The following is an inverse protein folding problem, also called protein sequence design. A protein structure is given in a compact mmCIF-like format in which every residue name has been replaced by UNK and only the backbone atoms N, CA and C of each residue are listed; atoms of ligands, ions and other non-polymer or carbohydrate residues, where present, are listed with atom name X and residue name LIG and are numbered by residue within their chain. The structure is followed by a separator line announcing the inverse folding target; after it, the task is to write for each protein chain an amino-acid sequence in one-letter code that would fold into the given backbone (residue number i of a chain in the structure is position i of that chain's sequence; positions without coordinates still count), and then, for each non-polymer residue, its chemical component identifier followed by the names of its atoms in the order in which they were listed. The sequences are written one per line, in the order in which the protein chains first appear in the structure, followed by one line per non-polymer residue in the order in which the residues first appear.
data_IF_718065199834
#
_entry.id   IF_718065199834
#
_cell.length_a   1.000
_cell.length_b   1.000
_cell.length_c   1.000
_cell.angle_alpha   90.00
_cell.angle_beta   90.00
_cell.angle_gamma   90.00
#
_symmetry.space_group_name_H-M   'P 1'
#
loop_
_entity.id
_entity.type
_entity.pdbx_description
1 polymer ?
#
# COMPACT_ATOMS: atom_id res chain seq x y z
N UNK A 1 19.42 17.19 15.96
CA UNK A 1 19.03 15.53 15.37
C UNK A 1 18.89 16.00 14.02
N UNK A 2 18.95 15.31 13.22
CA UNK A 2 17.97 15.32 11.68
C UNK A 2 17.10 15.57 12.37
N UNK A 3 16.04 16.36 11.84
CA UNK A 3 14.62 16.16 12.05
C UNK A 3 14.08 15.79 10.40
N UNK A 4 13.60 14.07 10.61
CA UNK A 4 12.66 13.82 9.59
C UNK A 4 11.75 12.87 10.22
N UNK A 5 10.67 12.70 8.88
CA UNK A 5 9.78 12.21 8.92
C UNK A 5 10.01 10.89 8.69
N UNK A 6 9.17 9.84 8.77
CA UNK A 6 9.22 8.87 8.55
C UNK A 6 7.75 8.38 8.19
N UNK A 7 8.16 7.04 7.38
CA UNK A 7 6.64 5.96 7.18
C UNK A 7 7.12 4.31 7.11
N UNK A 8 6.44 3.71 8.15
CA UNK A 8 6.16 1.89 8.11
C UNK A 8 5.21 1.41 7.32
N UNK A 9 5.90 0.33 6.14
CA UNK A 9 4.88 -0.14 5.33
C UNK A 9 4.65 -1.56 5.55
N UNK A 10 3.76 -2.23 5.97
CA UNK A 10 3.79 -3.55 6.13
C UNK A 10 3.23 -4.57 4.79
N UNK A 11 4.74 -5.48 4.14
CA UNK A 11 4.53 -5.83 2.43
C UNK A 11 3.54 -6.94 2.60
N UNK A 12 2.85 -7.29 3.97
CA UNK A 12 1.58 -8.08 4.64
C UNK A 12 -0.14 -6.89 4.51
N UNK A 13 -0.76 -6.87 3.24
CA UNK A 13 -1.55 -6.02 2.93
C UNK A 13 -1.18 -4.35 2.57
N UNK A 14 -0.02 -4.52 1.87
CA UNK A 14 0.74 -2.87 1.25
C UNK A 14 -0.03 -2.02 2.46
N UNK A 15 0.36 -2.35 3.44
CA UNK A 15 -0.62 -1.29 4.65
C UNK A 15 0.34 -0.26 5.42
N UNK A 16 0.28 0.57 5.22
CA UNK A 16 0.91 1.81 6.32
C UNK A 16 0.75 1.34 7.48
N UNK A 17 1.55 1.46 8.36
CA UNK A 17 0.92 1.27 9.92
C UNK A 17 1.90 1.95 10.70
N UNK A 18 3.22 3.32 10.52
CA UNK A 18 3.30 4.13 11.22
C UNK A 18 3.60 5.23 9.94
N UNK A 19 3.42 6.31 10.36
CA UNK A 19 3.33 7.78 10.20
C UNK A 19 4.08 9.25 11.24
N UNK A 20 5.23 9.31 11.22
CA UNK A 20 6.08 10.00 12.30
C UNK A 20 6.64 11.43 11.87
N UNK A 21 6.34 12.42 11.98
CA UNK A 21 6.53 13.99 12.00
C UNK A 21 8.07 13.85 12.24
N UNK A 22 8.43 15.08 11.83
CA UNK A 22 10.36 15.28 12.12
C UNK A 22 10.04 15.44 13.73
N UNK A 23 9.26 15.68 14.53
CA UNK A 23 9.53 15.53 16.28
C UNK A 23 9.34 13.96 16.65
N UNK A 24 8.88 13.35 15.49
CA UNK A 24 8.70 11.75 15.44
C UNK A 24 7.75 11.33 16.71
N UNK A 25 6.89 12.71 16.13
CA UNK A 25 5.08 11.85 17.33
C UNK A 25 4.42 11.19 15.94
N UNK A 26 3.68 9.98 16.18
CA UNK A 26 2.49 9.29 15.69
C UNK A 26 1.97 9.75 15.29
N UNK A 27 1.50 9.90 14.15
CA UNK A 27 0.14 10.25 13.59
C UNK A 27 -1.01 9.53 13.02
N UNK A 28 -0.60 8.06 12.79
CA UNK A 28 -1.50 7.02 12.94
C UNK A 28 -1.90 6.18 14.11
N UNK A 29 -3.49 5.67 14.03
CA UNK A 29 -3.51 5.04 15.28
C UNK A 29 -3.49 3.75 14.66
N UNK A 30 -2.79 2.80 15.46
CA UNK A 30 -2.48 1.58 15.36
C UNK A 30 -2.72 1.16 17.04
N UNK A 31 -3.97 -0.19 16.72
CA UNK A 31 -3.97 -0.94 17.72
C UNK A 31 -2.91 -1.83 18.47
N UNK A 32 -2.62 -1.81 19.87
CA UNK A 32 -2.16 -2.35 19.87
C UNK A 32 -2.23 -4.48 20.48
N UNK A 33 -3.67 -4.59 19.88
CA UNK A 33 -3.86 -5.69 19.54
C UNK A 33 -3.74 -6.38 18.16
N UNK A 34 -3.04 -5.44 17.09
CA UNK A 34 -3.09 -5.58 15.53
C UNK A 34 -1.77 -6.76 15.69
N UNK A 35 -2.55 -8.30 15.74
CA UNK A 35 -1.67 -9.52 15.48
C UNK A 35 -1.13 -9.95 14.25
N UNK A 36 -0.11 -10.65 14.36
CA UNK A 36 0.73 -11.44 13.22
C UNK A 36 -0.53 -12.46 12.27
N UNK A 37 -0.09 -11.97 10.87
CA UNK A 37 -0.26 -12.30 9.58
C UNK A 37 -1.55 -13.95 10.72
N UNK A 38 -2.76 -14.57 10.17
CA UNK A 38 -3.78 -13.96 8.92
C UNK A 38 -4.48 -12.87 8.68
N UNK A 39 -4.66 -12.18 10.41
CA UNK A 39 -5.44 -11.26 10.36
C UNK A 39 -5.42 -9.96 9.71
N UNK A 40 -6.35 -9.66 9.44
CA UNK A 40 -6.02 -8.15 8.88
C UNK A 40 -5.45 -7.27 9.66
N UNK A 41 -4.38 -5.86 9.52
CA UNK A 41 -4.03 -5.21 10.81
C UNK A 41 -4.74 -4.31 10.86
N UNK A 42 -5.28 -4.11 12.38
CA UNK A 42 -6.06 -2.74 13.00
C UNK A 42 -5.24 -1.65 13.11
N UNK A 43 -5.92 -0.98 12.62
CA UNK A 43 -5.50 0.69 12.41
C UNK A 43 -4.63 0.95 11.33
N UNK A 44 -3.48 2.15 11.10
CA UNK A 44 -2.95 2.71 9.94
C UNK A 44 -3.99 2.76 8.88
N UNK A 45 -3.15 2.83 7.69
CA UNK A 45 -4.23 2.81 6.34
C UNK A 45 -4.40 1.66 5.48
N UNK A 46 -5.22 0.76 5.75
CA UNK A 46 -5.84 -0.71 5.05
C UNK A 46 -6.70 -0.09 3.78
N UNK A 47 -5.85 -1.07 2.65
CA UNK A 47 -6.53 -1.24 1.35
C UNK A 47 -7.39 -1.88 1.10
N UNK A 48 -8.58 -1.32 0.88
CA UNK A 48 -10.11 -1.64 0.30
C UNK A 48 -10.05 -1.62 -1.13
N UNK A 49 -9.36 -2.81 -1.80
CA UNK A 49 -9.63 -3.13 -3.36
C UNK A 49 -9.75 -4.80 -3.51
N UNK A 50 -10.63 -4.87 -4.62
CA UNK A 50 -10.96 -4.13 -5.59
C UNK A 50 -12.59 -4.39 -5.30
N UNK A 51 -12.84 -4.15 -3.78
CA UNK A 51 -14.23 -4.13 -3.61
C UNK A 51 -14.32 -3.06 -2.26
N UNK A 52 -14.78 -2.14 -1.94
CA UNK A 52 -15.54 -1.95 -0.74
C UNK A 52 -16.76 -2.58 0.08
N UNK A 53 -16.54 -2.62 1.08
CA UNK A 53 -17.42 -3.74 1.94
C UNK A 53 -18.00 -5.11 1.27
N UNK A 54 -19.27 -5.36 1.39
CA UNK A 54 -19.55 -6.68 0.55
C UNK A 54 -20.50 -6.05 -0.49
N UNK A 55 -19.58 -5.45 -1.42
CA UNK A 55 -20.47 -5.07 -2.71
C UNK A 55 -20.73 -5.89 -3.82
N UNK A 56 -20.06 -7.25 -3.11
CA UNK A 56 -19.39 -7.88 -4.80
C UNK A 56 -19.10 -9.16 -4.40
N UNK A 57 -18.76 -10.39 -4.64
CA UNK A 57 -18.47 -11.86 -4.56
C UNK A 57 -17.13 -12.05 -3.83
N UNK A 58 -16.53 -10.81 -3.90
CA UNK A 58 -15.14 -11.03 -3.10
C UNK A 58 -15.37 -10.92 -1.89
N UNK A 59 -14.44 -11.28 -1.22
CA UNK A 59 -14.21 -11.31 0.52
C UNK A 59 -14.81 -9.68 0.66
N UNK A 60 -15.03 -9.30 2.09
CA UNK A 60 -14.94 -7.83 2.03
C UNK A 60 -13.88 -7.13 2.66
N UNK A 61 -14.18 -6.07 1.78
CA UNK A 61 -13.60 -5.14 1.37
C UNK A 61 -11.63 -5.46 0.46
N UNK A 62 -12.64 -6.76 -0.53
CA UNK A 62 -11.69 -7.16 -1.65
C UNK A 62 -10.25 -7.67 -0.70
N UNK A 63 -9.51 -8.29 -1.52
CA UNK A 63 -8.35 -9.33 -0.88
C UNK A 63 -7.01 -8.20 -0.98
N UNK A 64 -6.81 -7.41 -1.40
CA UNK A 64 -5.57 -6.84 -1.75
C UNK A 64 -5.03 -6.53 -0.12
N UNK A 65 -5.47 -6.40 0.82
CA UNK A 65 -5.06 -6.28 2.43
C UNK A 65 -4.90 -7.64 3.15
N UNK A 66 -5.26 -8.86 2.46
CA UNK A 66 -4.99 -10.35 2.75
C UNK A 66 -3.94 -10.95 2.07
N UNK A 67 -2.98 -10.20 1.39
CA UNK A 67 -1.94 -10.56 0.08
C UNK A 67 -0.60 -9.90 0.51
N UNK A 68 0.60 -10.82 0.08
CA UNK A 68 1.76 -10.14 0.07
C UNK A 68 2.06 -8.88 -1.06
N UNK A 69 2.54 -8.23 -0.50
CA UNK A 69 3.08 -6.70 -1.46
C UNK A 69 4.57 -7.30 -1.90
N UNK A 70 4.87 -7.00 -3.05
CA UNK A 70 6.42 -6.73 -2.95
C UNK A 70 6.84 -5.59 -3.63
N UNK A 71 7.94 -5.07 -2.74
CA UNK A 71 8.61 -3.65 -3.64
C UNK A 71 8.89 -4.30 -5.28
N UNK A 72 8.28 -3.08 -5.96
CA UNK A 72 8.97 -3.07 -7.21
C UNK A 72 10.06 -2.41 -7.93
N UNK A 73 11.05 -3.06 -7.88
CA UNK A 73 12.85 -2.56 -8.68
C UNK A 73 12.43 -2.06 -9.48
N UNK A 74 10.92 -1.78 -10.63
CA UNK A 74 11.36 -1.51 -12.38
C UNK A 74 10.03 -0.80 -12.19
N UNK A 75 10.14 0.89 -11.52
CA UNK A 75 8.88 1.22 -11.69
C UNK A 75 8.71 1.76 -12.98
N UNK A 76 7.55 2.33 -13.61
CA UNK A 76 7.22 3.12 -14.84
C UNK A 76 8.49 4.47 -14.30
N UNK A 77 8.76 5.50 -15.39
CA UNK A 77 8.86 6.64 -15.19
C UNK A 77 7.75 7.72 -14.24
N UNK A 78 8.03 7.77 -12.77
CA UNK A 78 7.28 8.72 -11.94
C UNK A 78 8.18 9.85 -12.56
N UNK A 79 6.84 11.30 -12.65
CA UNK A 79 7.27 13.09 -13.34
C UNK A 79 8.06 12.73 -12.00
N UNK A 80 9.55 12.94 -12.59
CA UNK A 80 10.10 13.21 -11.52
C UNK A 80 10.28 14.92 -10.55
N UNK A 81 9.15 15.21 -9.86
CA UNK A 81 9.00 15.74 -8.75
C UNK A 81 10.36 16.03 -7.95
N UNK A 82 11.25 17.12 -8.27
CA UNK A 82 12.43 16.92 -7.14
C UNK A 82 12.20 17.88 -5.93
N UNK A 83 10.84 17.97 -5.00
CA UNK A 83 10.31 17.68 -4.43
C UNK A 83 10.07 16.66 -3.63
N UNK A 84 10.03 15.35 -4.13
CA UNK A 84 10.40 14.30 -3.57
C UNK A 84 11.33 13.42 -2.74
N UNK A 85 11.54 13.14 -1.34
CA UNK A 85 12.84 13.07 -1.08
C UNK A 85 12.88 11.41 -0.61
N UNK A 86 12.01 10.92 -0.77
CA UNK A 86 11.79 9.27 -0.48
C UNK A 86 10.53 8.85 -1.35
N UNK A 87 10.54 7.65 -1.99
CA UNK A 87 9.22 7.10 -2.35
C UNK A 87 9.65 5.57 -2.64
N UNK A 88 8.74 4.74 -2.62
CA UNK A 88 8.69 3.24 -2.43
C UNK A 88 6.90 3.08 -3.26
N UNK A 89 7.59 1.80 -4.55
CA UNK A 89 6.57 1.27 -5.10
C UNK A 89 6.35 -0.11 -4.70
N UNK A 90 5.05 -0.79 -4.72
CA UNK A 90 4.51 -1.72 -4.12
C UNK A 90 3.69 -2.60 -5.13
N UNK A 91 4.00 -3.56 -5.49
CA UNK A 91 3.22 -3.87 -6.23
C UNK A 91 2.45 -5.92 -5.95
N UNK A 92 1.00 -5.36 -5.50
CA UNK A 92 0.46 -6.74 -5.03
C UNK A 92 0.83 -8.12 -5.89
N UNK A 93 0.90 -8.96 -5.20
CA UNK A 93 1.38 -10.25 -5.81
C UNK A 93 0.63 -11.14 -5.86
N UNK A 94 -0.71 -11.18 -6.54
CA UNK A 94 -2.16 -12.26 -6.51
C UNK A 94 -2.05 -13.52 -6.72
N UNK A 95 -2.71 -14.41 -6.36
CA UNK A 95 -2.44 -15.72 -6.24
C UNK A 95 -3.14 -16.18 -7.40
N UNK A 96 -3.25 -17.18 -8.13
CA UNK A 96 -3.65 -17.52 -9.47
C UNK A 96 -4.77 -17.85 -9.64
N UNK A 97 -5.76 -18.19 -8.17
CA UNK A 97 -7.35 -17.64 -7.92
C UNK A 97 -8.09 -16.34 -7.93
N UNK A 98 -6.37 -15.45 -7.47
CA UNK A 98 -7.18 -13.64 -7.56
C UNK A 98 -6.62 -13.60 -8.85
N UNK A 99 -6.11 -14.00 -9.87
CA UNK A 99 -6.28 -13.71 -11.02
C UNK A 99 -7.29 -14.20 -11.78
N UNK A 100 -7.74 -15.19 -11.72
CA UNK A 100 -8.86 -15.63 -12.15
C UNK A 100 -10.04 -14.86 -12.29
N UNK A 101 -10.19 -14.19 -10.92
CA UNK A 101 -11.32 -13.42 -10.47
C UNK A 101 -11.25 -11.93 -10.76
N UNK A 102 -9.91 -11.57 -10.86
CA UNK A 102 -9.29 -9.97 -10.85
C UNK A 102 -8.20 -10.05 -11.73
N UNK A 103 -8.43 -10.22 -12.86
CA UNK A 103 -7.10 -10.30 -13.90
C UNK A 103 -6.43 -8.87 -14.05
N UNK A 104 -6.11 -8.01 -12.63
CA UNK A 104 -5.62 -6.62 -12.75
C UNK A 104 -4.57 -6.59 -11.80
N UNK A 105 -2.79 -5.81 -12.41
CA UNK A 105 -2.32 -5.47 -11.77
C UNK A 105 -2.48 -4.36 -11.00
N UNK A 106 -2.36 -4.05 -9.34
CA UNK A 106 -2.50 -3.17 -8.59
C UNK A 106 -1.04 -2.77 -7.93
N UNK A 107 -0.72 -1.49 -8.32
CA UNK A 107 0.31 -0.72 -7.70
C UNK A 107 0.26 0.44 -6.75
N UNK A 108 0.76 0.89 -5.68
CA UNK A 108 0.50 2.07 -4.87
C UNK A 108 1.80 2.59 -4.36
N UNK A 109 1.84 3.59 -4.79
CA UNK A 109 3.66 4.56 -4.64
C UNK A 109 3.19 5.29 -3.82
N UNK A 110 4.63 5.84 -2.92
CA UNK A 110 4.29 6.49 -1.42
C UNK A 110 5.26 7.59 -1.80
N UNK A 111 4.58 8.39 -1.51
CA UNK A 111 5.98 9.85 -2.10
C UNK A 111 5.89 10.21 -0.81
N UNK A 112 7.17 10.84 0.11
CA UNK A 112 7.65 12.04 0.59
C UNK A 112 7.50 13.37 0.16
N UNK A 113 6.39 13.98 0.60
CA UNK A 113 6.39 15.68 -0.33
C UNK A 113 6.94 16.25 0.54
N UNK A 114 6.96 17.88 0.84
CA UNK A 114 8.24 19.05 1.17
C UNK A 114 7.07 18.80 2.93
N UNK A 115 7.52 18.97 4.11
CA UNK A 115 6.99 19.35 5.02
C UNK A 115 6.21 17.96 5.73
N UNK A 116 6.94 16.98 5.59
CA UNK A 116 6.15 15.74 6.22
C UNK A 116 5.40 14.79 5.72
N UNK A 117 4.66 15.75 4.47
CA UNK A 117 3.26 15.01 3.86
C UNK A 117 3.63 13.71 3.06
N UNK A 118 2.75 12.75 3.07
CA UNK A 118 3.26 11.47 2.43
C UNK A 118 1.63 11.34 0.85
N UNK A 119 2.07 11.03 -0.43
CA UNK A 119 1.15 10.96 -1.26
C UNK A 119 1.06 8.93 -1.07
N UNK A 120 0.10 9.01 -1.29
CA UNK A 120 -0.74 7.81 -1.90
C UNK A 120 -1.19 7.74 -3.41
N UNK A 121 -0.97 7.00 -3.86
CA UNK A 121 -0.97 7.06 -5.93
C UNK A 121 -1.44 5.57 -5.55
N UNK A 122 -2.52 5.02 -6.53
CA UNK A 122 -2.96 3.76 -7.11
C UNK A 122 -3.01 3.37 -8.38
N UNK A 123 -2.29 2.69 -8.80
CA UNK A 123 -2.54 2.30 -10.26
C UNK A 123 -3.14 0.94 -10.88
N UNK A 124 -3.86 0.82 -11.46
CA UNK A 124 -5.03 -0.50 -11.54
C UNK A 124 -4.30 -0.55 -13.03
N UNK A 125 -3.48 -1.66 -13.75
CA UNK A 125 -3.76 -1.70 -15.20
C UNK A 125 -4.21 -3.52 -15.30
N UNK A 126 -4.75 -3.32 -16.76
CA UNK A 126 -5.45 -4.61 -16.82
C UNK A 126 -3.89 -5.73 -17.79
N UNK A 127 -4.13 -6.92 -16.91
CA UNK A 127 -2.85 -7.88 -17.70
C UNK A 127 -3.80 -7.94 -18.53
N UNK A 128 -3.76 -7.38 -19.83
CA UNK A 128 -4.17 -7.75 -21.01
C UNK A 128 -2.91 -9.17 -21.51
N UNK A 129 -3.10 -10.25 -21.91
CA UNK A 129 -2.56 -11.37 -22.11
C UNK A 129 -0.83 -10.96 -22.90
N UNK A 130 -0.34 -10.84 -21.94
CA UNK A 130 1.11 -11.29 -22.52
C UNK A 130 1.60 -12.93 -23.33
N UNK A 131 0.73 -12.40 -24.59
CA UNK A 131 1.29 -14.08 -25.24
C UNK A 131 2.74 -13.73 -26.18
#
# INVERSE_FOLDING_TARGET
GRRSCSVEIRLFGGQVTSWKNDHGEELLFVSSKAIKPPKPFRGGIPICFPQFGTQGNLEQHGFARNRLWAIDDNPPPLPVNPAIKAFVDLILKPSEDDLKMWPHRFRVSLENCSWCWWRFESHVSNQEYQH
#
